data_IF_798663038276
#
_entry.id   IF_798663038276
#
_cell.length_a   1.000
_cell.length_b   1.000
_cell.length_c   1.000
_cell.angle_alpha   90.00
_cell.angle_beta   90.00
_cell.angle_gamma   90.00
#
_symmetry.space_group_name_H-M   'P 1'
#
loop_
_entity.id
_entity.type
_entity.pdbx_description
1 polymer ?
#
# COMPACT_ATOMS: atom_id res chain seq x y z
N UNK A 1 -16.62 -27.87 32.03
CA UNK A 1 -15.69 -28.69 30.55
C UNK A 1 -14.81 -27.70 30.55
N UNK A 2 -13.15 -28.08 30.62
CA UNK A 2 -12.21 -27.58 30.83
C UNK A 2 -11.67 -27.39 29.04
N UNK A 3 -11.68 -26.68 28.29
CA UNK A 3 -11.32 -26.36 26.55
C UNK A 3 -9.75 -26.56 26.83
N UNK A 4 -9.36 -27.87 27.01
CA UNK A 4 -7.87 -27.58 26.85
C UNK A 4 -8.16 -27.51 25.68
N UNK A 5 -7.24 -26.10 25.12
CA UNK A 5 -6.63 -25.37 24.06
C UNK A 5 -5.98 -25.90 23.34
N UNK A 6 -6.58 -26.44 22.10
CA UNK A 6 -5.53 -27.46 20.86
C UNK A 6 -5.08 -26.02 20.48
N UNK A 7 -3.63 -26.24 19.91
CA UNK A 7 -3.05 -25.63 19.02
C UNK A 7 -2.78 -26.12 17.77
N UNK A 8 -3.32 -26.03 16.41
CA UNK A 8 -3.37 -27.15 15.41
C UNK A 8 -1.87 -26.28 14.87
N UNK A 9 -1.18 -27.39 14.46
CA UNK A 9 0.13 -27.64 13.64
C UNK A 9 -0.31 -27.44 12.78
N UNK A 10 0.45 -26.35 11.70
CA UNK A 10 0.35 -26.15 10.07
C UNK A 10 1.32 -26.30 9.45
N UNK A 11 2.18 -27.34 8.67
CA UNK A 11 3.32 -27.07 7.76
C UNK A 11 3.08 -26.52 6.40
N UNK A 12 3.41 -25.36 6.00
CA UNK A 12 3.10 -24.80 4.25
C UNK A 12 4.55 -24.29 4.09
N UNK A 13 4.27 -24.97 1.95
CA UNK A 13 5.45 -23.85 1.65
C UNK A 13 5.74 -22.49 1.80
N UNK A 14 4.87 -21.67 1.43
CA UNK A 14 4.36 -20.40 1.66
C UNK A 14 3.24 -20.30 2.64
N UNK A 15 2.86 -19.21 3.30
CA UNK A 15 1.94 -18.26 3.91
C UNK A 15 2.46 -17.24 2.88
N UNK A 16 0.81 -16.87 3.12
CA UNK A 16 0.41 -15.10 2.78
C UNK A 16 -0.07 -14.75 3.72
N UNK A 17 0.65 -13.88 4.73
CA UNK A 17 -0.62 -12.71 5.40
C UNK A 17 -1.29 -11.87 4.04
N UNK A 18 -2.33 -11.69 4.63
CA UNK A 18 -3.47 -10.65 3.71
C UNK A 18 -4.25 -11.66 2.71
N UNK A 19 -5.31 -11.64 2.28
CA UNK A 19 -6.48 -12.16 1.21
C UNK A 19 -7.14 -11.22 0.55
N UNK A 20 -6.11 -10.01 0.38
CA UNK A 20 -6.45 -8.80 -0.42
C UNK A 20 -5.89 -9.13 -1.82
N UNK A 21 -5.91 -8.01 -2.73
CA UNK A 21 -5.59 -8.17 -4.16
C UNK A 21 -4.66 -8.69 -4.40
N UNK A 22 -3.44 -8.14 -3.05
CA UNK A 22 -1.81 -8.30 -3.27
C UNK A 22 -1.72 -10.05 -3.11
N UNK A 23 -2.47 -10.57 -1.73
CA UNK A 23 -2.07 -12.03 -1.15
C UNK A 23 -3.00 -12.54 -2.16
N UNK A 24 -3.65 -12.65 -3.05
CA UNK A 24 -4.57 -13.62 -4.06
C UNK A 24 -3.57 -13.45 -4.87
N UNK A 25 -3.11 -12.24 -5.82
CA UNK A 25 -2.38 -12.09 -6.70
C UNK A 25 -0.84 -12.96 -6.73
N UNK A 26 -0.20 -12.87 -5.59
CA UNK A 26 1.41 -13.97 -4.92
C UNK A 26 0.65 -14.87 -4.73
N UNK A 27 -0.40 -15.96 -3.96
CA UNK A 27 -0.66 -16.92 -4.68
C UNK A 27 -0.78 -17.82 -5.41
N UNK A 28 -1.46 -16.66 -6.69
CA UNK A 28 -1.50 -17.50 -8.33
C UNK A 28 0.08 -17.17 -8.91
N UNK A 29 0.99 -16.10 -8.40
CA UNK A 29 2.08 -15.71 -8.48
C UNK A 29 2.92 -17.40 -8.76
N UNK A 30 3.07 -18.37 -7.14
CA UNK A 30 3.63 -19.11 -7.18
C UNK A 30 3.31 -19.80 -7.23
N UNK A 31 1.92 -20.20 -7.64
CA UNK A 31 1.11 -21.57 -8.29
C UNK A 31 1.96 -21.89 -9.77
N UNK A 32 2.14 -20.52 -10.60
CA UNK A 32 2.01 -20.82 -11.52
C UNK A 32 3.74 -20.84 -12.26
N UNK A 33 4.69 -20.78 -10.90
CA UNK A 33 5.77 -21.14 -10.57
C UNK A 33 5.99 -22.68 -10.65
N UNK A 34 4.81 -23.22 -9.98
CA UNK A 34 5.21 -24.90 -9.77
C UNK A 34 4.74 -25.39 -8.09
N UNK A 35 4.59 -24.23 -7.27
CA UNK A 35 4.39 -24.22 -5.74
C UNK A 35 2.59 -24.96 -6.04
N UNK A 36 2.78 -26.74 -5.53
CA UNK A 36 1.56 -27.33 -5.19
C UNK A 36 -0.05 -26.30 -4.17
N UNK A 37 -1.00 -25.84 -5.06
CA UNK A 37 -2.11 -25.66 -4.37
C UNK A 37 -2.09 -25.64 -2.54
N UNK A 38 -1.98 -27.05 -2.31
CA UNK A 38 -1.91 -27.39 -1.30
C UNK A 38 -0.76 -26.96 0.06
N UNK A 39 0.22 -26.46 -0.65
CA UNK A 39 1.41 -25.86 0.31
C UNK A 39 1.39 -24.49 0.25
N UNK A 40 0.44 -23.93 -0.62
CA UNK A 40 0.50 -22.37 -0.34
C UNK A 40 -1.17 -22.21 0.86
N UNK A 41 -0.60 -20.80 1.70
CA UNK A 41 -1.82 -20.87 2.75
C UNK A 41 -2.07 -19.25 2.71
N UNK A 42 -3.10 -18.59 2.18
CA UNK A 42 -3.70 -17.40 2.74
C UNK A 42 -4.19 -17.68 4.45
N UNK A 43 -3.82 -16.33 4.66
CA UNK A 43 -4.52 -16.30 6.15
C UNK A 43 -5.36 -14.54 5.90
N UNK A 44 -6.58 -14.65 5.97
CA UNK A 44 -7.12 -13.70 5.92
C UNK A 44 -8.30 -13.12 7.51
N UNK A 45 -8.04 -11.92 7.58
CA UNK A 45 -8.92 -11.45 9.34
C UNK A 45 -10.22 -11.49 8.90
N UNK A 46 -10.63 -11.02 7.56
CA UNK A 46 -11.81 -10.58 7.43
C UNK A 46 -12.52 -11.81 7.06
N UNK A 47 -14.06 -11.35 6.94
CA UNK A 47 -15.06 -12.53 6.40
C UNK A 47 -15.06 -13.25 5.08
N UNK A 48 -14.07 -12.61 4.29
CA UNK A 48 -13.73 -12.75 3.17
C UNK A 48 -13.10 -12.39 2.12
N UNK A 49 -12.08 -13.15 1.54
CA UNK A 49 -11.06 -12.57 0.56
C UNK A 49 -11.38 -11.21 -0.72
N UNK A 50 -10.43 -10.57 -0.60
CA UNK A 50 -10.91 -9.35 -1.37
C UNK A 50 -9.85 -8.19 -0.57
N UNK A 51 -10.37 -8.09 0.66
CA UNK A 51 -9.07 -6.76 1.67
C UNK A 51 -10.12 -5.73 1.05
N UNK A 52 -9.78 -4.48 1.02
CA UNK A 52 -10.50 -3.14 0.36
C UNK A 52 -11.37 -2.87 -0.34
N UNK A 53 -11.09 -3.84 -1.63
CA UNK A 53 -11.48 -3.83 -2.74
C UNK A 53 -12.78 -3.92 -2.63
N UNK A 54 -13.43 -4.72 -1.70
CA UNK A 54 -15.06 -5.28 -1.03
C UNK A 54 -15.62 -3.77 -1.17
N UNK A 55 -15.48 -3.13 -0.47
CA UNK A 55 -15.85 -1.78 -0.29
C UNK A 55 -15.64 -0.94 -1.10
N UNK A 56 -14.86 -0.92 -2.38
CA UNK A 56 -14.55 0.03 -3.14
C UNK A 56 -15.69 -0.25 -4.26
N UNK A 57 -16.90 0.25 -4.39
CA UNK A 57 -18.04 0.46 -5.37
C UNK A 57 -17.80 1.03 -6.75
N UNK A 58 -16.96 1.95 -6.40
CA UNK A 58 -16.96 2.64 -8.04
C UNK A 58 -15.84 2.27 -8.72
N UNK A 59 -15.99 2.31 -10.17
CA UNK A 59 -15.37 1.84 -10.88
C UNK A 59 -14.00 3.06 -11.27
N UNK A 60 -13.02 2.05 -12.20
CA UNK A 60 -11.55 2.37 -12.28
C UNK A 60 -10.75 1.60 -12.15
N UNK A 61 -10.90 0.20 -12.10
CA UNK A 61 -9.87 -1.28 -11.85
C UNK A 61 -10.35 -1.94 -12.67
N UNK A 62 -8.90 -2.54 -13.67
CA UNK A 62 -9.16 -3.94 -14.02
C UNK A 62 -8.23 -3.82 -15.37
N UNK A 63 -8.36 -1.82 -15.74
CA UNK A 63 -7.92 -1.97 -17.56
C UNK A 63 -6.60 -2.35 -17.62
N UNK A 64 -5.53 -2.40 -16.94
CA UNK A 64 -4.43 -3.15 -17.05
C UNK A 64 -4.20 -4.28 -17.02
N UNK A 65 -5.17 -5.22 -16.03
CA UNK A 65 -4.96 -6.55 -15.61
C UNK A 65 -6.07 -7.45 -16.57
N UNK A 66 -7.20 -7.17 -16.69
CA UNK A 66 -8.17 -7.68 -17.46
C UNK A 66 -8.79 -6.59 -18.73
N UNK A 67 -7.75 -5.71 -19.02
CA UNK A 67 -8.56 -5.09 -20.25
C UNK A 67 -10.01 -4.76 -19.97
N UNK A 68 -10.80 -4.87 -18.71
CA UNK A 68 -11.86 -4.17 -18.58
C UNK A 68 -12.04 -2.84 -17.69
N UNK A 69 -12.78 -1.82 -17.34
CA UNK A 69 -13.35 -1.29 -16.22
C UNK A 69 -14.17 -1.70 -15.35
N UNK A 70 -13.95 -2.48 -13.98
CA UNK A 70 -14.24 -3.21 -13.28
C UNK A 70 -14.81 -2.08 -12.13
N UNK A 71 -15.85 -2.43 -10.81
CA UNK A 71 -15.64 -2.04 -9.81
C UNK A 71 -14.58 -2.71 -8.76
N UNK A 72 -14.16 -2.54 -7.35
CA UNK A 72 -13.58 -2.97 -7.14
C UNK A 72 -13.70 -4.16 -6.24
N UNK A 73 -15.47 -4.59 -6.28
CA UNK A 73 -15.75 -6.14 -5.68
C UNK A 73 -15.98 -7.08 -7.00
N UNK A 74 -16.31 -6.43 -7.93
CA UNK A 74 -15.79 -7.03 -9.29
C UNK A 74 -14.36 -7.57 -9.94
N UNK A 75 -13.51 -6.34 -9.21
CA UNK A 75 -12.16 -6.82 -9.52
C UNK A 75 -11.66 -8.04 -8.40
N UNK A 76 -11.87 -8.30 -7.12
CA UNK A 76 -11.36 -8.73 -6.00
C UNK A 76 -12.10 -10.30 -6.50
N UNK A 77 -13.37 -9.91 -7.02
CA UNK A 77 -14.25 -11.25 -7.29
C UNK A 77 -13.32 -12.26 -7.98
N UNK A 78 -12.84 -11.65 -9.17
CA UNK A 78 -12.36 -12.60 -10.49
C UNK A 78 -11.07 -12.99 -9.97
N UNK A 79 -10.20 -12.61 -8.89
CA UNK A 79 -9.14 -12.75 -8.25
C UNK A 79 -10.08 -13.99 -7.30
N UNK A 80 -10.88 -13.70 -6.56
CA UNK A 80 -11.17 -14.93 -5.55
C UNK A 80 -11.67 -16.01 -6.39
N UNK A 81 -12.25 -16.25 -7.48
CA UNK A 81 -12.77 -17.37 -8.37
C UNK A 81 -11.51 -17.96 -8.88
N UNK A 82 -10.80 -17.33 -9.33
CA UNK A 82 -9.06 -18.00 -9.31
C UNK A 82 -8.52 -18.53 -8.50
N UNK A 83 -8.73 -18.02 -6.92
CA UNK A 83 -8.50 -19.24 -5.91
C UNK A 83 -8.83 -20.58 -5.70
N UNK A 84 -10.21 -19.95 -5.64
CA UNK A 84 -11.46 -20.76 -5.72
C UNK A 84 -11.01 -22.08 -6.36
N UNK A 85 -11.30 -21.77 -7.84
CA UNK A 85 -10.92 -23.16 -9.40
C UNK A 85 -9.59 -23.24 -9.09
N UNK A 86 -8.92 -22.88 -8.31
CA UNK A 86 -7.60 -23.55 -8.16
C UNK A 86 -7.21 -24.40 -6.81
N UNK A 87 -7.95 -24.63 -6.13
CA UNK A 87 -8.07 -25.24 -5.01
C UNK A 87 -6.82 -24.49 -3.98
N UNK A 88 -6.60 -23.68 -3.96
CA UNK A 88 -5.70 -22.49 -3.15
C UNK A 88 -6.34 -22.41 -1.77
N UNK A 89 -5.45 -23.35 -0.87
CA UNK A 89 -6.48 -23.41 0.49
C UNK A 89 -6.08 -21.51 1.35
N UNK A 90 -7.25 -21.04 1.98
CA UNK A 90 -7.49 -20.23 2.76
C UNK A 90 -7.91 -20.16 4.43
N UNK A 91 -7.93 -19.15 5.10
CA UNK A 91 -8.46 -19.41 6.60
C UNK A 91 -8.88 -17.79 6.20
N UNK A 92 -10.52 -17.60 6.67
CA UNK A 92 -10.95 -16.58 6.93
C UNK A 92 -10.99 -16.33 8.51
N UNK A 93 -11.18 -14.93 8.52
CA UNK A 93 -11.62 -14.23 10.32
C UNK A 93 -10.05 -14.82 11.17
N UNK A 94 -9.13 -15.43 10.23
CA UNK A 94 -7.50 -15.77 11.17
C UNK A 94 -6.92 -14.24 11.14
N UNK A 95 -6.81 -14.20 12.56
CA UNK A 95 -5.45 -12.90 13.04
C UNK A 95 -4.54 -13.24 13.09
N UNK A 96 -3.42 -13.18 12.26
CA UNK A 96 -1.84 -13.12 11.87
C UNK A 96 -1.46 -12.10 13.29
N UNK A 97 -1.11 -13.52 14.09
CA UNK A 97 -0.16 -12.41 16.00
C UNK A 97 1.09 -11.93 15.82
N UNK A 98 1.57 -13.18 15.22
CA UNK A 98 3.23 -12.80 15.36
C UNK A 98 3.80 -14.09 14.13
N UNK A 99 4.96 -13.19 13.47
CA UNK A 99 5.85 -13.89 12.79
C UNK A 99 7.17 -13.86 13.43
N UNK A 100 8.04 -14.57 13.42
CA UNK A 100 9.77 -15.22 13.72
C UNK A 100 10.52 -16.03 12.44
N UNK A 101 11.65 -15.61 12.97
CA UNK A 101 12.64 -16.47 11.80
C UNK A 101 13.07 -17.24 13.10
N UNK A 102 13.17 -18.43 12.90
CA UNK A 102 13.72 -19.71 14.08
C UNK A 102 14.78 -20.46 12.83
N UNK A 103 15.41 -21.13 14.04
CA UNK A 103 16.58 -22.30 13.30
C UNK A 103 15.96 -23.66 12.76
N UNK A 104 16.16 -23.82 11.28
CA UNK A 104 15.90 -24.58 10.59
C UNK A 104 15.23 -25.86 11.21
N UNK A 105 14.33 -25.97 10.88
CA UNK A 105 13.93 -27.48 11.68
C UNK A 105 12.92 -28.28 10.90
N UNK A 106 13.51 -29.59 10.50
CA UNK A 106 12.95 -30.10 8.83
C UNK A 106 12.86 -29.06 7.69
N UNK A 107 13.58 -28.30 7.37
CA UNK A 107 13.58 -27.33 6.15
C UNK A 107 12.21 -25.52 6.40
N UNK A 108 12.04 -25.94 7.02
CA UNK A 108 11.53 -24.60 7.84
C UNK A 108 12.12 -23.64 8.98
N UNK A 109 11.85 -22.32 8.29
CA UNK A 109 12.55 -21.93 9.20
C UNK A 109 11.73 -20.38 9.79
N UNK A 110 10.27 -20.49 9.72
CA UNK A 110 9.22 -19.15 9.42
C UNK A 110 8.41 -19.38 10.43
N UNK A 111 8.15 -19.11 11.53
CA UNK A 111 7.14 -20.13 12.58
C UNK A 111 5.96 -18.28 12.59
N UNK A 112 4.70 -18.75 12.78
CA UNK A 112 3.84 -17.76 12.26
C UNK A 112 2.87 -18.48 13.46
N UNK A 113 2.35 -17.53 14.34
CA UNK A 113 1.01 -17.60 15.15
C UNK A 113 0.10 -17.21 14.56
N UNK A 114 -1.20 -17.77 14.34
CA UNK A 114 -2.59 -16.95 14.25
C UNK A 114 -3.40 -17.35 14.96
N UNK A 115 -4.63 -16.63 15.34
CA UNK A 115 -6.19 -17.09 15.18
C UNK A 115 -6.79 -16.66 15.10
N UNK A 116 -8.17 -17.65 14.94
CA UNK A 116 -9.19 -17.49 14.30
C UNK A 116 -10.66 -18.43 15.72
N UNK A 117 -11.89 -18.04 15.27
CA UNK A 117 -12.84 -18.32 16.65
C UNK A 117 -13.33 -20.14 16.12
N UNK A 118 -12.79 -20.54 15.06
CA UNK A 118 -13.06 -22.87 14.63
C UNK A 118 -11.98 -23.35 15.12
N UNK A 119 -10.85 -22.64 14.70
CA UNK A 119 -9.28 -23.17 15.07
C UNK A 119 -9.02 -23.41 16.84
N UNK A 120 -9.17 -21.84 16.78
CA UNK A 120 -8.25 -21.52 18.31
C UNK A 120 -6.90 -20.91 17.81
N UNK A 121 -5.81 -21.19 18.42
CA UNK A 121 -4.79 -20.96 17.99
C UNK A 121 -3.94 -22.12 16.86
N UNK A 122 -3.43 -21.42 16.12
CA UNK A 122 -2.68 -21.83 15.09
C UNK A 122 -1.03 -22.09 15.28
N UNK A 123 -0.22 -22.78 15.23
CA UNK A 123 0.85 -22.76 14.93
C UNK A 123 1.15 -23.04 13.54
N UNK A 124 2.14 -22.34 12.63
CA UNK A 124 1.74 -22.42 11.36
C UNK A 124 3.95 -22.42 11.00
N UNK A 125 4.31 -23.71 10.23
CA UNK A 125 5.57 -23.57 10.00
C UNK A 125 5.46 -23.60 8.30
N UNK A 126 6.58 -22.23 7.90
CA UNK A 126 6.70 -22.41 6.39
C UNK A 126 8.07 -21.92 5.92
N UNK A 127 8.41 -21.82 5.16
CA UNK A 127 9.48 -22.14 4.51
C UNK A 127 9.91 -20.94 3.71
N UNK A 128 8.50 -20.28 3.08
CA UNK A 128 8.39 -18.65 3.28
C UNK A 128 7.26 -17.80 3.20
N UNK A 129 7.53 -16.57 3.42
CA UNK A 129 6.33 -15.81 3.78
C UNK A 129 6.07 -14.66 3.20
N UNK A 130 4.86 -14.23 2.58
CA UNK A 130 4.44 -13.37 1.77
C UNK A 130 3.82 -12.66 3.03
N UNK A 131 4.23 -11.03 2.83
CA UNK A 131 3.33 -9.99 3.15
C UNK A 131 2.68 -9.35 2.81
N UNK A 132 1.73 -9.30 2.68
CA UNK A 132 0.05 -8.65 2.07
C UNK A 132 -0.84 -8.26 2.70
N UNK A 133 -0.57 -7.40 3.60
CA UNK A 133 -1.52 -6.82 5.09
C UNK A 133 -1.87 -6.08 4.52
N UNK A 134 -1.33 -5.01 3.37
CA UNK A 134 -1.81 -3.71 3.01
C UNK A 134 -1.34 -2.28 3.98
N UNK A 135 -2.56 -1.59 4.21
CA UNK A 135 -2.10 -0.19 4.75
C UNK A 135 -3.49 -0.12 5.49
N UNK A 136 -3.64 1.30 6.52
CA UNK A 136 -4.78 1.56 7.32
C UNK A 136 -4.38 3.37 7.00
N UNK A 137 -5.97 3.72 6.85
CA UNK A 137 -5.62 5.42 6.91
C UNK A 137 -4.99 5.32 8.32
N UNK A 138 -4.61 7.10 8.49
CA UNK A 138 -3.94 7.42 9.29
C UNK A 138 -5.21 8.30 10.02
N UNK A 139 -5.45 7.97 11.16
CA UNK A 139 -6.11 8.45 12.77
C UNK A 139 -6.20 9.45 13.14
N UNK A 140 -7.06 9.95 13.41
CA UNK A 140 -7.22 11.63 13.88
C UNK A 140 -6.29 11.81 15.23
N UNK A 141 -5.69 10.80 16.16
CA UNK A 141 -4.90 10.87 16.92
C UNK A 141 -3.87 10.88 16.44
N UNK A 142 -2.66 10.64 15.07
CA UNK A 142 -1.93 10.56 14.78
C UNK A 142 -1.57 12.03 14.33
N UNK A 143 -2.72 12.53 13.86
CA UNK A 143 -2.59 13.97 12.73
C UNK A 143 -2.79 15.24 13.73
N UNK A 144 -2.99 14.81 15.24
CA UNK A 144 -2.67 15.85 16.15
C UNK A 144 -3.93 16.75 16.46
N UNK A 145 -5.08 16.99 15.27
CA UNK A 145 -5.76 18.27 15.53
C UNK A 145 -6.57 18.51 16.53
N UNK A 146 -6.39 19.54 16.95
CA UNK A 146 -7.00 20.20 17.94
C UNK A 146 -8.31 20.27 18.01
N UNK A 147 -9.20 20.37 18.97
CA UNK A 147 -10.57 20.29 19.44
C UNK A 147 -10.80 19.27 20.26
N UNK A 148 -11.84 19.31 20.17
CA UNK A 148 -12.41 18.09 21.10
C UNK A 148 -12.77 16.38 20.00
N UNK A 149 -13.02 15.68 20.70
CA UNK A 149 -12.54 14.34 20.33
C UNK A 149 -14.63 13.39 19.86
N UNK A 150 -15.44 14.36 19.75
CA UNK A 150 -16.58 13.72 19.88
C UNK A 150 -16.67 12.78 18.74
N UNK A 151 -18.25 12.15 18.69
CA UNK A 151 -18.36 10.96 17.66
C UNK A 151 -18.79 11.75 16.17
N UNK A 152 -18.75 11.36 14.92
CA UNK A 152 -18.72 12.09 13.91
C UNK A 152 -17.48 12.39 13.31
N UNK A 153 -16.09 11.98 13.83
CA UNK A 153 -14.83 11.74 12.96
C UNK A 153 -14.47 10.45 12.71
N UNK A 154 -14.45 10.06 11.50
CA UNK A 154 -14.22 9.02 10.69
C UNK A 154 -12.97 9.14 9.52
N UNK A 155 -12.42 8.30 9.86
CA UNK A 155 -11.41 8.39 8.45
C UNK A 155 -12.65 7.78 6.99
N UNK A 156 -11.76 8.48 6.11
CA UNK A 156 -12.39 8.16 4.79
C UNK A 156 -12.75 6.96 4.39
N UNK A 157 -12.17 5.60 4.28
CA UNK A 157 -12.32 4.31 4.29
C UNK A 157 -12.95 3.57 4.98
N UNK A 158 -13.27 4.31 6.56
CA UNK A 158 -14.31 4.23 7.57
C UNK A 158 -16.09 4.49 7.06
N UNK A 159 -15.76 5.85 6.62
CA UNK A 159 -16.79 6.11 6.54
C UNK A 159 -17.22 5.13 4.91
N UNK A 160 -16.43 4.93 3.92
CA UNK A 160 -16.73 4.44 2.55
C UNK A 160 -17.18 3.13 3.53
N UNK A 161 -16.91 1.92 4.59
CA UNK A 161 -17.08 0.84 4.86
C UNK A 161 -18.75 1.20 5.37
N UNK A 162 -19.06 2.22 6.00
CA UNK A 162 -20.52 2.56 6.73
C UNK A 162 -21.39 2.65 5.29
N UNK A 163 -21.45 3.24 4.23
CA UNK A 163 -21.91 3.60 3.58
C UNK A 163 -22.33 2.73 2.55
N UNK A 164 -21.12 1.94 2.18
CA UNK A 164 -21.10 1.28 1.12
C UNK A 164 -21.54 -0.60 1.33
N UNK A 165 -20.80 -1.04 2.66
CA UNK A 165 -21.47 -2.41 2.99
C UNK A 165 -22.70 -2.16 4.15
N UNK A 166 -22.63 -1.34 4.94
CA UNK A 166 -23.28 -1.88 6.31
C UNK A 166 -24.44 -0.48 5.90
N UNK A 167 -24.72 0.20 4.90
CA UNK A 167 -25.81 1.07 4.54
C UNK A 167 -26.23 2.33 5.41
N UNK A 168 -25.01 2.57 6.39
CA UNK A 168 -25.19 3.70 7.05
C UNK A 168 -24.54 4.95 6.82
N UNK A 169 -25.22 6.13 6.89
CA UNK A 169 -24.87 7.25 7.02
C UNK A 169 -24.02 8.13 7.95
N UNK A 170 -22.97 8.12 7.96
CA UNK A 170 -21.66 8.54 8.57
C UNK A 170 -23.13 10.13 8.95
N UNK A 171 -23.07 10.92 8.23
CA UNK A 171 -23.44 11.81 9.04
C UNK A 171 -24.36 13.23 7.51
N UNK A 172 -24.65 14.05 7.54
CA UNK A 172 -25.43 14.33 6.20
C UNK A 172 -24.45 16.36 6.57
N UNK A 173 -23.77 16.94 7.21
CA UNK A 173 -22.71 17.79 7.01
C UNK A 173 -22.01 17.61 7.08
N UNK A 174 -21.10 17.81 5.84
CA UNK A 174 -20.03 17.01 6.09
C UNK A 174 -18.46 18.12 5.55
N UNK A 175 -17.75 18.05 5.89
CA UNK A 175 -16.46 18.48 6.40
C UNK A 175 -15.18 17.39 5.42
N UNK A 176 -14.26 17.06 4.91
CA UNK A 176 -13.12 15.84 4.44
C UNK A 176 -12.20 17.04 4.59
N UNK A 177 -11.17 16.26 5.44
CA UNK A 177 -9.37 16.98 5.38
C UNK A 177 -8.90 15.97 4.93
N UNK A 178 -8.23 16.30 4.16
CA UNK A 178 -7.30 15.80 2.91
C UNK A 178 -8.08 15.12 1.47
N UNK A 179 -7.11 15.94 0.31
CA UNK A 179 -7.60 15.38 -1.10
C UNK A 179 -7.27 14.43 -1.74
N UNK A 180 -6.85 13.22 -0.94
CA UNK A 180 -6.41 12.01 -1.87
C UNK A 180 -7.39 11.76 -2.24
N UNK A 181 -7.04 10.38 -2.96
CA UNK A 181 -8.35 9.96 -3.75
C UNK A 181 -9.77 9.39 -3.14
N UNK A 182 -8.99 8.28 -1.76
CA UNK A 182 -10.25 7.94 -1.07
C UNK A 182 -11.17 9.77 -0.51
N UNK A 183 -10.25 10.42 -0.30
CA UNK A 183 -11.40 11.74 0.37
C UNK A 183 -12.09 12.18 -0.73
N UNK A 184 -11.62 12.26 -2.22
CA UNK A 184 -12.12 13.00 -3.27
C UNK A 184 -13.52 12.01 -3.45
N UNK A 185 -13.52 10.27 -3.23
CA UNK A 185 -14.23 9.18 -3.87
C UNK A 185 -15.04 9.90 -2.99
N UNK A 186 -14.92 9.85 -1.37
CA UNK A 186 -16.50 10.08 -0.57
C UNK A 186 -16.86 11.49 -0.67
N UNK A 187 -16.35 12.14 -0.93
CA UNK A 187 -16.85 13.68 -1.30
C UNK A 187 -18.22 13.52 -2.08
N UNK A 188 -17.51 12.62 -3.39
CA UNK A 188 -18.79 12.29 -4.11
C UNK A 188 -20.26 11.48 -4.24
N UNK A 189 -19.65 9.98 -2.86
CA UNK A 189 -20.13 9.81 -2.41
C UNK A 189 -21.49 9.75 -1.45
N UNK A 190 -20.96 10.53 -0.67
CA UNK A 190 -21.70 10.90 0.30
C UNK A 190 -22.86 12.00 -0.30
N UNK A 191 -22.56 12.75 -1.22
CA UNK A 191 -23.57 13.56 -2.03
C UNK A 191 -24.40 12.74 -2.56
N UNK A 192 -24.23 11.81 -3.16
CA UNK A 192 -24.90 10.40 -3.77
C UNK A 192 -25.96 10.20 -2.74
N UNK A 193 -25.73 9.84 -1.70
CA UNK A 193 -26.11 9.36 -0.88
C UNK A 193 -27.08 10.45 -0.09
N UNK A 194 -27.05 11.84 -0.38
CA UNK A 194 -28.09 12.90 -0.15
C UNK A 194 -27.41 13.34 1.22
N UNK A 195 -26.27 13.62 1.34
CA UNK A 195 -24.99 14.50 2.40
C UNK A 195 -24.65 15.56 1.56
N UNK A 196 -25.04 16.73 2.39
CA UNK A 196 -24.29 18.14 1.93
C UNK A 196 -22.35 17.95 2.45
N UNK A 197 -21.99 17.81 1.28
CA UNK A 197 -20.33 18.15 1.35
C UNK A 197 -19.91 19.22 1.19
N UNK A 198 -19.55 20.09 2.43
CA UNK A 198 -19.17 22.14 2.29
C UNK A 198 -18.05 22.30 1.75
N UNK A 199 -17.10 21.43 2.07
CA UNK A 199 -15.89 21.38 1.32
C UNK A 199 -15.10 20.52 1.80
N UNK A 200 -14.05 20.26 0.88
CA UNK A 200 -12.35 19.32 1.06
C UNK A 200 -11.30 20.55 1.23
N UNK A 201 -10.97 20.48 2.20
CA UNK A 201 -9.74 21.18 2.97
C UNK A 201 -8.19 19.94 2.78
N UNK A 202 -6.87 20.78 1.81
CA UNK A 202 -5.96 20.25 2.14
C UNK A 202 -4.74 20.79 2.40
N UNK A 203 -3.82 20.69 2.81
CA UNK A 203 -3.02 20.92 3.64
C UNK A 203 -1.91 21.84 2.81
N UNK A 204 -1.25 21.17 1.59
CA UNK A 204 -0.74 21.27 0.47
C UNK A 204 -1.47 22.15 -0.66
N UNK A 205 -0.24 23.00 -1.10
CA UNK A 205 -0.70 23.73 -2.28
C UNK A 205 -1.64 22.72 -3.36
N UNK A 206 -1.59 21.83 -3.51
CA UNK A 206 -1.93 20.70 -4.48
C UNK A 206 -2.82 19.93 -3.76
N UNK A 207 -3.76 19.20 -4.83
CA UNK A 207 -4.32 17.78 -4.47
C UNK A 207 -3.20 16.61 -4.54
N UNK A 208 -3.54 15.64 -3.30
CA UNK A 208 -2.63 14.62 -3.53
C UNK A 208 -3.73 13.55 -4.74
N UNK A 209 -4.77 13.86 -4.68
CA UNK A 209 -5.48 12.21 -5.56
C UNK A 209 -5.08 12.90 -7.10
N UNK A 210 -5.44 11.44 -8.19
CA UNK A 210 -5.40 11.94 -9.58
C UNK A 210 -7.06 13.18 -9.82
N UNK A 211 -6.46 13.76 -10.88
CA UNK A 211 -6.97 14.67 -11.62
C UNK A 211 -8.38 14.64 -12.03
N UNK A 212 -8.35 13.19 -12.57
CA UNK A 212 -10.07 12.71 -12.57
C UNK A 212 -10.83 12.52 -11.85
N UNK A 213 -10.36 12.32 -10.30
CA UNK A 213 -11.44 12.40 -8.96
C UNK A 213 -11.64 13.86 -8.86
N UNK A 214 -10.72 14.69 -8.76
CA UNK A 214 -10.73 16.01 -8.75
C UNK A 214 -11.89 16.54 -9.61
N UNK A 215 -12.36 16.17 -10.74
CA UNK A 215 -13.08 16.79 -11.67
C UNK A 215 -14.46 15.63 -11.54
N UNK A 216 -14.45 14.82 -11.62
CA UNK A 216 -15.47 13.41 -11.43
C UNK A 216 -16.17 13.66 -9.63
N UNK A 217 -15.51 13.90 -8.84
CA UNK A 217 -15.50 14.08 -7.62
C UNK A 217 -15.69 15.37 -6.95
N UNK A 218 -15.29 16.50 -7.07
CA UNK A 218 -15.67 17.84 -6.80
C UNK A 218 -16.76 18.35 -7.95
N UNK A 219 -15.91 18.82 -9.14
CA UNK A 219 -16.47 19.80 -9.92
C UNK A 219 -17.13 19.67 -10.06
N UNK A 220 -18.14 18.37 -10.55
CA UNK A 220 -18.67 17.94 -11.13
C UNK A 220 -20.20 18.11 -10.10
N UNK A 221 -19.85 18.42 -8.58
CA UNK A 221 -21.00 18.22 -7.63
C UNK A 221 -20.59 19.67 -7.14
N UNK A 222 -20.37 20.82 -7.53
CA UNK A 222 -19.50 21.88 -7.18
C UNK A 222 -19.00 21.87 -5.53
N UNK A 223 -18.31 21.06 -5.46
CA UNK A 223 -17.68 20.79 -3.71
C UNK A 223 -16.62 21.57 -3.71
N UNK A 224 -16.08 22.59 -3.07
CA UNK A 224 -15.24 23.51 -3.16
C UNK A 224 -14.08 22.54 -2.14
N UNK A 225 -12.79 22.84 -3.26
CA UNK A 225 -11.37 21.94 -2.60
C UNK A 225 -10.32 23.81 -2.21
N UNK A 226 -10.55 23.51 -0.76
CA UNK A 226 -9.85 24.29 -0.06
C UNK A 226 -8.00 24.12 0.23
N UNK A 227 -6.96 24.58 -0.91
CA UNK A 227 -5.52 24.04 -1.04
C UNK A 227 -5.26 24.76 0.29
N UNK A 228 -4.12 24.30 0.82
CA UNK A 228 -3.43 25.11 1.91
C UNK A 228 -4.39 25.55 3.03
N UNK A 229 -5.01 24.79 3.18
CA UNK A 229 -5.56 24.84 4.02
C UNK A 229 -5.99 23.63 5.23
N UNK A 230 -5.84 24.07 6.92
CA UNK A 230 -5.78 22.72 7.63
C UNK A 230 -7.25 22.77 9.02
N UNK A 231 -7.43 21.93 9.22
CA UNK A 231 -8.46 22.15 10.56
C UNK A 231 -7.73 22.38 11.46
N UNK A 232 -8.19 23.42 12.32
CA UNK A 232 -7.53 24.13 13.66
C UNK A 232 -8.15 23.93 14.72
N UNK A 233 -9.83 23.65 14.62
CA UNK A 233 -10.46 23.21 15.63
C UNK A 233 -11.28 22.50 15.30
N UNK A 234 -12.14 21.39 16.46
CA UNK A 234 -13.55 20.92 16.24
C UNK A 234 -14.25 21.15 17.53
N UNK A 235 -15.40 21.26 16.79
CA UNK A 235 -16.67 21.49 18.29
C UNK A 235 -17.10 20.53 18.16
N UNK A 236 -18.08 20.64 19.38
CA UNK A 236 -18.84 19.87 19.67
C UNK A 236 -18.39 18.73 20.61
N UNK A 237 -19.54 18.22 21.95
CA UNK A 237 -18.84 17.59 22.71
C UNK A 237 -19.61 16.11 22.86
N UNK A 238 -20.56 15.97 22.40
CA UNK A 238 -21.13 14.49 22.25
C UNK A 238 -20.69 13.84 20.29
N UNK A 239 -21.35 14.68 19.63
CA UNK A 239 -21.24 14.79 18.28
C UNK A 239 -20.27 15.95 17.59
N UNK A 240 -19.63 15.86 16.71
CA UNK A 240 -19.09 16.93 16.09
C UNK A 240 -20.79 18.46 15.10
N UNK A 241 -19.88 18.99 15.76
CA UNK A 241 -20.84 20.21 15.37
C UNK A 241 -20.54 21.71 14.57
N UNK A 242 -19.59 21.56 14.83
CA UNK A 242 -18.88 22.40 13.32
C UNK A 242 -17.23 21.83 13.65
N UNK A 243 -16.78 22.37 12.50
CA UNK A 243 -15.26 22.63 11.88
C UNK A 243 -14.75 23.85 11.57
N UNK A 244 -13.47 23.96 11.92
CA UNK A 244 -12.84 24.89 11.59
C UNK A 244 -11.60 25.34 10.62
N UNK A 245 -11.32 26.15 9.81
CA UNK A 245 -10.53 25.84 9.08
C UNK A 245 -9.68 26.44 8.89
N UNK A 246 -8.60 26.19 8.24
CA UNK A 246 -7.48 28.15 8.44
C UNK A 246 -6.40 27.25 7.06
N UNK A 247 -6.13 28.92 6.80
CA UNK A 247 -5.26 28.87 5.98
C UNK A 247 -3.70 28.62 6.18
N UNK A 248 -3.03 27.50 5.92
CA UNK A 248 -1.49 27.70 6.16
C UNK A 248 -0.22 28.75 5.33
N UNK A 249 0.01 28.95 6.24
CA UNK A 249 1.79 28.70 5.34
C UNK A 249 2.48 28.10 4.62
N UNK A 250 3.59 28.08 4.01
CA UNK A 250 4.64 27.42 3.15
C UNK A 250 5.23 26.33 4.58
N UNK A 251 5.14 26.84 5.69
CA UNK A 251 5.84 25.72 6.77
C UNK A 251 4.33 25.05 7.64
N UNK A 252 3.42 25.22 6.26
CA UNK A 252 1.94 23.82 7.13
C UNK A 252 1.43 24.77 8.60
N UNK A 253 2.04 25.67 8.91
CA UNK A 253 1.31 26.48 9.75
C UNK A 253 0.19 27.25 9.63
N UNK A 254 -0.96 27.53 10.91
CA UNK A 254 -2.12 27.98 10.26
C UNK A 254 -2.05 29.63 10.76
N UNK A 255 -2.52 30.50 9.93
CA UNK A 255 -2.27 31.69 9.92
C UNK A 255 -3.47 32.22 10.25
N UNK A 256 -3.11 33.07 11.37
CA UNK A 256 -4.03 33.74 12.45
C UNK A 256 -5.35 35.03 11.73
N UNK A 257 -6.46 35.02 11.50
CA UNK A 257 -7.42 35.52 10.89
C UNK A 257 -7.51 34.96 10.11
N UNK A 258 -7.51 33.68 9.44
CA UNK A 258 -7.96 33.69 8.19
C UNK A 258 -9.18 31.84 8.67
N UNK A 259 -10.06 32.34 9.63
CA UNK A 259 -10.64 30.91 9.88
C UNK A 259 -11.91 31.11 9.96
N UNK A 260 -12.07 29.76 9.53
CA UNK A 260 -13.66 29.89 8.84
C UNK A 260 -13.98 28.43 9.55
N UNK A 261 -15.11 28.82 10.07
CA UNK A 261 -15.87 27.96 10.33
C UNK A 261 -17.03 27.12 9.78
N UNK A 262 -17.43 25.65 9.60
CA UNK A 262 -18.11 25.11 8.85
C UNK A 262 -19.41 24.16 10.06
N UNK A 263 -20.54 25.08 10.21
CA UNK A 263 -20.78 23.78 11.28
C UNK A 263 -21.35 22.23 10.08
N UNK A 264 -21.43 21.66 10.76
CA UNK A 264 -21.23 20.35 10.27
C UNK A 264 -21.40 18.86 11.40
N UNK A 265 -21.61 17.88 11.23
CA UNK A 265 -22.06 16.63 12.13
C UNK A 265 -21.34 15.60 11.92
N UNK A 266 -20.13 15.93 11.12
CA UNK A 266 -19.23 14.39 10.35
C UNK A 266 -18.16 15.58 9.69
N UNK A 267 -17.16 14.84 9.98
CA UNK A 267 -15.47 15.37 9.96
C UNK A 267 -14.58 13.84 9.23
N UNK A 268 -14.51 14.03 7.92
CA UNK A 268 -14.08 12.79 7.32
C UNK A 268 -12.22 13.22 7.59
N UNK A 269 -11.83 11.95 7.43
CA UNK A 269 -10.23 11.95 7.86
C UNK A 269 -9.39 11.16 6.54
N UNK A 270 -9.07 12.34 5.33
CA UNK A 270 -8.47 11.23 3.90
C UNK A 270 -6.74 12.02 3.82
N UNK A 271 -5.73 11.94 5.06
CA UNK A 271 -4.76 12.58 5.29
C UNK A 271 -3.51 11.55 5.46
N UNK A 272 -3.64 10.48 3.98
CA UNK A 272 -2.63 9.62 3.93
C UNK A 272 -2.64 8.11 4.71
N UNK A 273 -2.11 7.47 3.84
CA UNK A 273 -1.74 5.71 4.37
C UNK A 273 -0.73 5.39 5.17
N UNK A 274 -1.01 4.32 6.29
CA UNK A 274 0.18 3.75 7.18
C UNK A 274 0.01 2.28 6.39
N UNK A 275 1.49 1.94 6.20
CA UNK A 275 1.71 0.54 6.08
C UNK A 275 1.28 -0.21 7.30
N UNK A 276 0.90 -1.61 7.20
CA UNK A 276 0.48 -2.35 8.42
C UNK A 276 1.83 -2.90 8.57
N UNK A 277 3.12 -2.41 9.23
CA UNK A 277 4.12 -3.41 9.50
C UNK A 277 4.60 -3.72 10.71
N UNK A 278 3.87 -3.88 11.68
CA UNK A 278 3.77 -4.40 13.41
C UNK A 278 4.56 -5.82 13.13
N UNK A 279 3.95 -6.85 12.39
CA UNK A 279 4.30 -7.87 12.09
C UNK A 279 5.77 -8.20 11.67
N UNK A 280 5.73 -7.39 10.59
CA UNK A 280 7.57 -6.86 9.72
C UNK A 280 8.10 -6.36 10.92
N UNK A 281 7.91 -5.35 11.93
CA UNK A 281 8.80 -4.69 12.52
C UNK A 281 9.37 -6.27 13.70
N UNK A 282 7.84 -6.67 14.21
CA UNK A 282 8.64 -7.84 14.83
C UNK A 282 9.09 -8.96 14.52
N UNK A 283 9.74 -9.26 13.34
CA UNK A 283 10.27 -10.43 12.75
C UNK A 283 11.50 -9.92 12.46
N UNK A 284 11.84 -8.20 12.60
CA UNK A 284 13.14 -7.90 12.31
C UNK A 284 13.27 -7.35 11.08
N UNK A 285 12.60 -7.00 10.10
CA UNK A 285 12.25 -6.96 8.93
C UNK A 285 12.51 -5.17 8.79
N UNK A 286 13.83 -4.97 8.02
CA UNK A 286 13.74 -3.25 7.88
C UNK A 286 13.25 -2.61 7.65
N UNK A 287 12.76 -1.44 7.70
CA UNK A 287 11.85 -0.38 7.46
C UNK A 287 12.28 1.05 6.92
N UNK A 288 11.66 1.36 6.26
CA UNK A 288 11.83 2.21 5.27
C UNK A 288 11.52 3.89 5.73
N UNK A 289 11.68 4.49 6.24
CA UNK A 289 11.64 6.26 7.06
C UNK A 289 10.66 6.94 6.48
N UNK A 290 10.47 6.29 4.59
CA UNK A 290 10.28 7.32 3.83
C UNK A 290 8.87 6.80 3.93
N UNK A 291 8.73 5.53 3.40
CA UNK A 291 7.45 4.61 2.86
C UNK A 291 6.56 4.16 3.80
N UNK A 292 7.56 3.72 5.47
CA UNK A 292 7.29 2.69 6.44
C UNK A 292 7.10 1.62 6.28
N UNK A 293 6.82 1.43 5.16
CA UNK A 293 7.04 -0.36 4.31
C UNK A 293 8.76 -0.45 4.08
N UNK A 294 8.55 -2.28 4.01
CA UNK A 294 9.46 -3.10 4.31
C UNK A 294 10.83 -2.30 3.31
N UNK A 295 12.18 -2.43 3.38
CA UNK A 295 13.44 -2.39 2.58
C UNK A 295 13.06 -3.55 1.95
N UNK A 296 13.46 -3.95 0.37
CA UNK A 296 13.48 -4.72 -0.56
C UNK A 296 14.67 -4.92 -1.42
N UNK A 297 15.02 -6.00 -1.81
CA UNK A 297 15.94 -5.95 -3.06
C UNK A 297 14.88 -6.33 -4.38
N UNK A 298 15.58 -6.56 -5.64
CA UNK A 298 15.16 -6.92 -6.56
C UNK A 298 14.11 -7.93 -6.61
N UNK A 299 13.96 -8.98 -5.56
CA UNK A 299 13.11 -9.89 -5.54
C UNK A 299 11.74 -10.38 -4.82
N UNK A 300 11.76 -8.73 -4.31
CA UNK A 300 10.78 -7.83 -3.20
C UNK A 300 10.99 -8.58 -1.68
N UNK A 301 12.29 -9.41 -1.34
CA UNK A 301 12.51 -10.28 -0.51
C UNK A 301 13.26 -8.76 0.53
N UNK A 302 13.07 -9.21 1.81
CA UNK A 302 13.06 -8.11 2.80
C UNK A 302 14.44 -8.69 3.02
N UNK A 303 15.35 -8.05 4.12
CA UNK A 303 16.42 -8.44 5.22
C UNK A 303 16.44 -9.50 5.89
N UNK A 304 15.33 -10.08 5.70
CA UNK A 304 14.97 -11.54 6.30
C UNK A 304 14.62 -12.43 5.81
N UNK A 305 15.68 -13.73 5.37
CA UNK A 305 15.84 -14.44 4.48
C UNK A 305 14.22 -15.33 4.17
N UNK A 306 13.37 -15.43 3.02
CA UNK A 306 12.58 -16.16 2.65
C UNK A 306 11.33 -15.25 3.16
N UNK A 307 11.76 -13.89 3.26
CA UNK A 307 10.39 -12.92 3.96
C UNK A 307 10.21 -12.12 2.77
N UNK A 308 9.39 -11.77 1.81
CA UNK A 308 8.80 -11.19 0.82
C UNK A 308 8.04 -10.18 1.05
N UNK A 309 7.64 -9.33 0.73
CA UNK A 309 6.90 -7.76 0.84
C UNK A 309 5.99 -7.50 -0.80
N UNK A 310 4.82 -7.04 -1.06
CA UNK A 310 4.07 -6.82 -1.70
C UNK A 310 3.11 -6.00 -1.71
N UNK A 311 2.09 -4.85 -2.27
CA UNK A 311 1.06 -4.07 -2.53
C UNK A 311 1.51 -2.84 -1.30
N UNK A 312 0.47 -2.60 -0.54
CA UNK A 312 0.53 -1.65 0.36
C UNK A 312 1.03 -1.51 1.68
N UNK A 313 1.28 -2.68 1.95
CA UNK A 313 2.33 -2.85 3.03
C UNK A 313 3.82 -2.86 2.54
N UNK A 314 3.98 -3.44 1.71
CA UNK A 314 5.59 -2.17 1.21
C UNK A 314 5.64 -0.72 0.50
N UNK A 315 4.86 -0.45 -0.29
CA UNK A 315 4.53 1.30 -0.37
C UNK A 315 3.41 1.31 -1.38
N UNK A 316 2.43 2.68 -0.98
CA UNK A 316 1.49 2.98 -1.53
C UNK A 316 0.79 3.11 -2.75
N UNK A 317 0.53 2.19 -3.50
CA UNK A 317 0.05 2.16 -5.06
C UNK A 317 -1.16 3.20 -5.76
N UNK A 318 -1.09 3.50 -6.40
CA UNK A 318 -2.17 4.60 -7.34
C UNK A 318 -3.47 3.43 -7.85
N UNK A 319 -3.03 2.51 -7.72
CA UNK A 319 -3.66 1.64 -9.16
C UNK A 319 -3.95 -0.01 -8.53
N UNK A 320 -4.50 -0.65 -8.65
CA UNK A 320 -4.39 -1.97 -8.08
C UNK A 320 -3.93 -2.90 -9.04
N UNK A 321 -4.21 -2.60 -10.28
CA UNK A 321 -3.47 -3.98 -11.16
C UNK A 321 -1.98 -3.70 -10.92
N UNK A 322 -1.05 -2.47 -10.51
CA UNK A 322 0.00 -2.57 -9.93
C UNK A 322 0.68 -3.61 -8.86
N UNK A 323 -0.25 -3.00 -7.96
CA UNK A 323 -0.70 -4.17 -6.88
C UNK A 323 -0.35 -5.36 -7.36
N UNK A 324 -1.41 -6.29 -8.11
CA UNK A 324 -1.56 -7.35 -8.17
C UNK A 324 -0.15 -7.68 -9.32
N UNK A 325 0.06 -7.00 -10.11
CA UNK A 325 1.33 -7.28 -10.85
C UNK A 325 2.73 -7.32 -10.15
N UNK A 326 3.09 -6.47 -9.18
CA UNK A 326 4.30 -7.14 -8.03
C UNK A 326 3.65 -7.72 -7.23
N UNK A 327 2.62 -8.01 -6.62
CA UNK A 327 2.01 -9.39 -5.84
C UNK A 327 2.75 -10.67 -6.29
N UNK A 328 2.64 -10.66 -7.60
CA UNK A 328 2.32 -12.06 -8.34
C UNK A 328 3.49 -12.10 -8.82
N UNK A 329 4.72 -10.91 -9.04
CA UNK A 329 6.20 -11.16 -8.84
C UNK A 329 6.93 -11.64 -7.68
N UNK A 330 6.25 -11.15 -6.02
CA UNK A 330 6.97 -11.57 -5.26
C UNK A 330 6.46 -13.22 -4.95
N UNK A 331 5.45 -13.60 -5.48
CA UNK A 331 4.55 -14.75 -5.53
C UNK A 331 5.84 -15.87 -5.89
N UNK A 332 6.15 -15.23 -7.47
CA UNK A 332 6.82 -16.26 -8.11
C UNK A 332 7.97 -16.30 -7.49
N UNK A 333 8.47 -14.75 -7.22
CA UNK A 333 10.32 -14.90 -6.63
C UNK A 333 10.12 -15.74 -4.96
N UNK A 334 8.92 -15.94 -4.67
CA UNK A 334 8.97 -17.04 -3.45
C UNK A 334 9.08 -18.40 -3.73
N UNK A 335 8.86 -18.80 -4.71
CA UNK A 335 8.36 -19.72 -5.45
C UNK A 335 10.27 -20.14 -5.71
N UNK A 336 10.43 -19.07 -6.34
CA UNK A 336 11.68 -19.50 -7.15
C UNK A 336 13.11 -19.65 -5.53
N UNK A 337 12.46 -18.85 -4.85
CA UNK A 337 13.26 -18.94 -3.14
C UNK A 337 13.65 -20.65 -3.02
N UNK A 338 12.31 -21.53 -2.85
CA UNK A 338 12.04 -22.25 -2.64
C UNK A 338 12.72 -23.64 -3.46
N UNK A 339 13.12 -22.88 -4.66
CA UNK A 339 13.73 -24.07 -5.51
C UNK A 339 15.52 -23.91 -5.38
N UNK A 340 15.60 -22.89 -5.31
CA UNK A 340 17.26 -22.45 -4.85
C UNK A 340 17.44 -23.01 -3.64
N UNK A 341 18.70 -23.26 -2.95
CA UNK A 341 18.69 -23.44 -2.07
C UNK A 341 20.15 -22.30 -1.83
N UNK A 342 20.01 -22.19 -0.41
CA UNK A 342 21.03 -21.23 -0.21
C UNK A 342 21.94 -20.00 -0.95
N UNK A 343 21.47 -19.26 -1.54
CA UNK A 343 22.16 -18.25 -2.33
C UNK A 343 23.64 -17.97 -1.62
N UNK A 344 24.94 -18.54 -1.73
CA UNK A 344 26.25 -17.74 -1.30
C UNK A 344 26.08 -16.37 -1.00
N UNK A 345 25.67 -15.54 0.15
CA UNK A 345 25.77 -14.75 0.55
C UNK A 345 26.93 -13.72 0.77
N UNK A 346 28.20 -14.77 0.65
CA UNK A 346 29.41 -13.73 0.65
C UNK A 346 30.14 -13.58 -0.86
N UNK A 347 28.74 -13.46 -1.94
CA UNK A 347 29.71 -13.44 -3.07
C UNK A 347 29.01 -12.65 -4.32
N UNK A 348 27.79 -12.12 -3.76
CA UNK A 348 26.53 -11.03 -4.54
C UNK A 348 27.22 -10.10 -4.49
N UNK A 349 27.11 -9.63 -6.29
CA UNK A 349 27.09 -8.40 -5.74
C UNK A 349 26.18 -7.18 -6.10
N UNK A 350 26.27 -6.73 -5.16
CA UNK A 350 24.71 -5.79 -5.02
C UNK A 350 25.05 -4.23 -4.95
N UNK A 351 24.46 -3.92 -5.92
CA UNK A 351 23.61 -2.42 -6.62
C UNK A 351 22.97 -2.10 -5.83
N UNK A 352 23.25 -0.96 -5.14
CA UNK A 352 22.14 0.03 -4.56
C UNK A 352 21.55 0.97 -5.45
N UNK A 353 20.42 1.40 -5.66
CA UNK A 353 19.43 2.10 -5.99
C UNK A 353 19.29 3.54 -5.37
N UNK A 354 19.60 4.55 -5.35
CA UNK A 354 19.62 5.32 -4.69
C UNK A 354 18.73 6.55 -4.92
N UNK A 355 18.03 6.89 -4.53
CA UNK A 355 17.17 8.25 -5.09
C UNK A 355 17.72 9.34 -4.45
N UNK A 356 17.87 10.54 -5.35
CA UNK A 356 18.10 12.06 -5.04
C UNK A 356 17.63 12.63 -5.74
N UNK A 357 17.58 14.22 -5.62
CA UNK A 357 17.38 15.50 -6.19
C UNK A 357 15.83 15.48 -6.85
N UNK A 358 14.92 15.32 -5.81
CA UNK A 358 13.60 15.27 -5.93
C UNK A 358 12.91 13.73 -6.04
N UNK A 359 13.43 12.97 -6.21
CA UNK A 359 13.10 11.43 -6.03
C UNK A 359 13.62 11.11 -4.35
N UNK A 360 11.95 10.43 -3.83
CA UNK A 360 11.81 10.54 -2.40
C UNK A 360 12.23 9.41 -2.14
N UNK A 361 12.45 8.29 -2.67
CA UNK A 361 12.45 6.60 -2.45
C UNK A 361 12.63 5.52 -4.04
N UNK A 362 13.19 4.76 -3.60
CA UNK A 362 12.96 3.76 -4.80
C UNK A 362 12.58 2.29 -3.99
N UNK A 363 11.47 1.79 -5.09
CA UNK A 363 11.39 0.49 -4.75
C UNK A 363 11.67 -0.64 -6.01
N UNK A 364 12.55 -1.39 -5.85
CA UNK A 364 13.40 -1.87 -4.70
C UNK A 364 14.47 -0.99 -4.82
N UNK A 365 15.48 -1.03 -3.68
CA UNK A 365 16.26 -0.75 -2.89
C UNK A 365 17.60 -1.21 -3.19
N UNK A 366 17.43 -2.35 -3.47
CA UNK A 366 19.21 -3.05 -3.87
C UNK A 366 18.75 -3.86 -4.85
N UNK A 367 19.43 -4.11 -5.63
CA UNK A 367 19.69 -5.70 -6.90
C UNK A 367 20.62 -6.11 -6.83
N UNK A 368 20.65 -7.33 -6.28
CA UNK A 368 21.44 -9.01 -6.75
C UNK A 368 21.51 -9.34 -8.16
N UNK A 369 22.74 -9.23 -8.48
CA UNK A 369 23.17 -9.24 -10.13
C UNK A 369 22.91 -10.39 -10.46
N UNK A 370 22.99 -11.68 -9.55
CA UNK A 370 22.63 -12.86 -9.95
C UNK A 370 21.33 -13.23 -9.95
N UNK A 371 20.37 -12.18 -9.08
CA UNK A 371 19.16 -12.85 -9.65
C UNK A 371 18.18 -11.38 -10.41
N UNK A 372 18.87 -10.91 -11.01
CA UNK A 372 18.08 -10.08 -11.40
C UNK A 372 17.83 -10.67 -13.04
N UNK A 373 16.39 -10.36 -13.71
CA UNK A 373 16.17 -10.47 -14.97
C UNK A 373 16.64 -9.53 -16.15
N UNK A 374 16.16 -9.98 -17.37
CA UNK A 374 16.83 -8.83 -18.03
C UNK A 374 16.09 -7.39 -17.73
N UNK A 375 15.73 -7.12 -17.16
CA UNK A 375 14.87 -5.97 -16.59
C UNK A 375 14.34 -6.18 -15.11
N UNK A 376 14.59 -5.13 -14.59
CA UNK A 376 13.89 -4.51 -13.20
C UNK A 376 13.31 -3.22 -13.58
N UNK A 377 11.81 -3.32 -12.81
CA UNK A 377 10.86 -2.01 -12.80
C UNK A 377 11.58 -1.78 -11.29
N UNK A 378 11.68 -0.11 -11.18
CA UNK A 378 12.15 0.49 -9.78
C UNK A 378 10.80 1.52 -10.24
N UNK A 379 10.22 1.62 -8.78
CA UNK A 379 9.35 2.29 -8.86
C UNK A 379 9.21 3.72 -7.72
N UNK A 380 9.08 4.68 -7.98
CA UNK A 380 9.14 5.79 -6.96
C UNK A 380 8.57 6.67 -7.06
N UNK A 381 8.34 7.96 -6.38
CA UNK A 381 7.33 9.06 -6.02
C UNK A 381 8.39 10.17 -5.99
N UNK A 382 7.76 11.64 -6.86
CA UNK A 382 8.77 12.99 -6.04
C UNK A 382 8.16 13.45 -4.91
N UNK A 383 9.28 14.50 -4.86
CA UNK A 383 8.53 15.42 -3.75
C UNK A 383 7.73 16.67 -3.69
N UNK A 384 7.92 17.11 -4.71
CA UNK A 384 7.11 18.24 -5.78
C UNK A 384 6.40 17.97 -6.71
N UNK A 385 5.82 18.92 -7.07
CA UNK A 385 5.32 19.04 -8.83
C UNK A 385 6.74 19.22 -8.97
N UNK A 386 6.39 18.64 -10.53
CA UNK A 386 7.88 19.33 -11.50
C UNK A 386 6.60 19.18 -12.99
N UNK A 387 7.59 20.14 -13.40
CA UNK A 387 7.51 20.59 -15.44
C UNK A 387 8.07 20.73 -15.80
N UNK A 388 8.32 19.73 -17.00
CA UNK A 388 9.25 20.01 -18.14
C UNK A 388 10.69 19.64 -17.94
N UNK A 389 10.55 18.78 -16.80
CA UNK A 389 11.61 17.91 -16.47
C UNK A 389 12.72 16.38 -16.73
N UNK A 390 13.46 16.21 -16.38
CA UNK A 390 14.38 14.76 -17.22
C UNK A 390 14.30 14.21 -15.82
N UNK A 391 13.95 13.04 -15.55
CA UNK A 391 14.01 12.21 -14.99
C UNK A 391 15.46 11.42 -15.37
N UNK A 392 16.61 11.23 -14.55
CA UNK A 392 17.90 11.01 -15.72
C UNK A 392 18.51 9.73 -14.24
N UNK A 393 18.80 8.56 -15.19
CA UNK A 393 19.45 7.72 -14.32
C UNK A 393 21.16 7.53 -14.88
N UNK A 394 21.71 7.52 -13.72
CA UNK A 394 23.39 7.38 -13.61
C UNK A 394 23.86 5.86 -12.73
N UNK A 395 25.02 5.39 -13.88
CA UNK A 395 25.28 4.19 -13.11
C UNK A 395 26.74 4.49 -12.78
N UNK A 396 26.90 4.85 -11.28
CA UNK A 396 27.62 5.38 -10.48
C UNK A 396 28.17 6.90 -10.91
N UNK A 397 28.64 7.74 -11.81
CA UNK A 397 28.72 8.73 -11.54
C UNK A 397 28.89 8.86 -13.81
N UNK A 398 28.39 8.10 -14.36
CA UNK A 398 27.96 7.93 -15.55
C UNK A 398 26.53 8.46 -15.71
N UNK A 399 26.20 8.96 -16.45
CA UNK A 399 24.59 9.23 -16.99
C UNK A 399 24.41 8.41 -18.60
N UNK A 400 23.45 7.15 -17.60
CA UNK A 400 22.95 5.80 -18.67
C UNK A 400 22.08 6.98 -19.56
N UNK A 401 20.93 7.12 -19.38
CA UNK A 401 19.57 7.83 -19.81
C UNK A 401 19.04 8.84 -19.09
N UNK A 402 18.66 9.34 -19.77
CA UNK A 402 17.74 11.11 -19.67
C UNK A 402 16.13 10.87 -20.21
N UNK A 403 14.96 10.50 -19.26
CA UNK A 403 13.94 10.63 -19.91
C UNK A 403 13.05 11.78 -19.52
N UNK A 404 12.60 12.14 -20.33
CA UNK A 404 11.82 13.47 -20.29
C UNK A 404 10.25 13.29 -19.77
N UNK A 405 9.80 14.21 -18.77
CA UNK A 405 8.58 13.73 -18.47
C UNK A 405 8.04 15.48 -18.17
N UNK A 406 6.77 15.67 -19.14
CA UNK A 406 6.02 16.88 -18.72
C UNK A 406 5.70 17.21 -17.54
N UNK A 407 5.20 16.66 -16.97
CA UNK A 407 4.59 16.80 -15.45
C UNK A 407 5.15 15.49 -14.57
N UNK A 408 5.16 15.42 -13.33
CA UNK A 408 5.39 15.01 -12.06
C UNK A 408 4.71 15.20 -11.00
N UNK A 409 4.27 14.64 -10.21
CA UNK A 409 3.26 14.81 -9.15
C UNK A 409 3.77 14.14 -7.82
N UNK A 410 3.55 14.46 -6.53
CA UNK A 410 3.82 13.67 -5.52
C UNK A 410 2.73 12.66 -5.47
N UNK A 411 1.61 12.98 -5.58
CA UNK A 411 0.48 11.19 -6.11
C UNK A 411 0.55 11.00 -6.83
N UNK A 412 1.38 10.75 -7.56
CA UNK A 412 1.52 9.57 -8.61
C UNK A 412 2.24 9.01 -8.66
N UNK A 413 2.81 7.52 -8.96
CA UNK A 413 3.79 6.75 -9.22
C UNK A 413 4.59 7.19 -10.00
N UNK A 414 5.38 6.88 -10.18
CA UNK A 414 6.85 6.92 -11.05
C UNK A 414 6.96 5.32 -11.49
N UNK A 415 7.56 5.07 -12.77
CA UNK A 415 8.84 3.54 -12.86
C UNK A 415 9.39 4.34 -14.16
N UNK A 416 10.80 3.57 -13.78
CA UNK A 416 11.39 3.11 -15.08
C UNK A 416 12.17 1.91 -14.85
N UNK A 417 12.57 1.23 -16.68
CA UNK A 417 13.45 -0.14 -16.55
C UNK A 417 14.55 0.12 -16.60
N UNK A 418 15.09 -0.62 -15.60
CA UNK A 418 17.10 -1.15 -15.71
C UNK A 418 16.84 -2.37 -16.28
N UNK A 419 17.71 -2.31 -17.45
CA UNK A 419 18.36 -3.48 -18.01
C UNK A 419 19.57 -4.17 -17.39
N UNK A 420 19.78 -5.54 -17.80
CA UNK A 420 20.96 -5.90 -17.39
C UNK A 420 22.53 -4.85 -17.70
N UNK A 421 22.24 -4.79 -19.04
CA UNK A 421 23.48 -4.00 -19.65
C UNK A 421 23.89 -2.90 -18.66
N UNK A 422 22.57 -1.98 -18.23
CA UNK A 422 23.08 -0.97 -17.20
C UNK A 422 23.64 -0.95 -16.03
N UNK A 423 24.28 -2.81 -15.80
CA UNK A 423 24.52 -3.40 -14.30
C UNK A 423 26.11 -3.17 -15.04
N UNK A 424 26.84 -3.09 -16.13
CA UNK A 424 27.79 -3.62 -16.49
C UNK A 424 28.73 -2.26 -17.05
N UNK A 425 30.00 -1.62 -16.42
CA UNK A 425 30.38 -0.76 -16.96
C UNK A 425 30.99 -1.00 -18.42
N UNK A 426 31.59 -0.22 -19.46
CA UNK A 426 32.18 0.07 -20.31
C UNK A 426 33.77 -0.82 -20.38
N UNK A 427 34.11 -0.68 -19.16
CA UNK A 427 35.51 -1.96 -18.82
C UNK A 427 35.07 -3.59 -18.24
N UNK A 428 33.92 -3.41 -18.63
CA UNK A 428 33.51 -4.90 -18.03
C UNK A 428 33.47 -5.12 -16.25
N UNK A 429 33.36 -4.19 -15.59
CA UNK A 429 33.20 -4.42 -14.01
C UNK A 429 31.84 -3.95 -14.17
N UNK A 430 31.09 -4.47 -12.79
CA UNK A 430 29.85 -4.46 -12.15
C UNK A 430 29.85 -2.69 -11.45
N UNK A 431 28.61 -2.33 -11.95
CA UNK A 431 28.19 -0.55 -11.64
C UNK A 431 27.95 -1.02 -9.64
N UNK A 432 28.25 0.00 -9.07
CA UNK A 432 28.36 -0.20 -7.78
C UNK A 432 26.57 0.52 -7.42
N UNK A 433 25.90 1.60 -7.75
CA UNK A 433 25.49 2.00 -7.55
C UNK A 433 24.47 2.91 -8.51
N UNK A 434 23.43 2.93 -8.64
CA UNK A 434 21.84 3.39 -9.58
C UNK A 434 21.97 4.48 -9.09
N UNK A 435 22.03 5.76 -9.38
CA UNK A 435 21.42 7.01 -9.12
C UNK A 435 19.88 7.22 -9.90
N UNK A 436 18.92 7.88 -9.67
CA UNK A 436 17.78 8.43 -9.89
C UNK A 436 17.27 9.63 -9.24
N UNK A 437 17.37 10.66 -10.30
CA UNK A 437 17.64 12.17 -9.99
C UNK A 437 16.36 12.72 -10.75
N UNK A 438 15.61 13.65 -10.52
CA UNK A 438 15.11 14.43 -11.23
C UNK A 438 15.67 15.93 -11.75
N UNK A 439 15.99 16.32 -13.02
CA UNK A 439 16.63 17.45 -13.08
C UNK A 439 16.05 18.41 -14.24
N UNK A 440 16.32 19.71 -13.87
CA UNK A 440 15.39 20.53 -14.77
C UNK A 440 16.06 20.94 -16.56
#
# INVERSE_FOLDING_TARGET
MERQGFIMNIEKEIVISGGGPAGMAAALGALEQGVAPEDILILERDAQLGGILNQCIHNGFGLHTFKEELTGPEYAGRYRRQIEEKQIPYKLHTMVMSLRSTDRQNGFNKEIIAMNKEDGMLLIQAKAVILAMGCRERPRGALNIPGYRPAGIYSAGTAQYYVNIEGKMPGKEVVILGSGDIGLIMARRMTLEGAHVQAVAELMPYSGGLKRNIVQCLQDYDIPLLLSHTVVDIQGKDRVEGVTIAKVDTKGKPIPGTEITYPCDTLLLSCGLIPENELSAGCGVELSTVTGGPVVNESLETNVEGVFACGNVLHVHDLVDYVSGEAKEAGARAAQYLKGGKTDSLKENIVQIIPENGVRYTVPSTIRLSHMKNTQTVRFRVGREYRNVKVCIYADDQLLRSLPKKTMAPGEMENIILMDKDMIKKDGTDVARIRITVEE
#
